data_IF_533683756382
#
_entry.id   IF_533683756382
#
_cell.length_a   1.000
_cell.length_b   1.000
_cell.length_c   1.000
_cell.angle_alpha   90.00
_cell.angle_beta   90.00
_cell.angle_gamma   90.00
#
_symmetry.space_group_name_H-M   'P 1'
#
loop_
_entity.id
_entity.type
_entity.pdbx_description
1 polymer ?
#
# COMPACT_ATOMS: atom_id res chain seq x y z
N UNK A 1 54.84 -20.87 -34.70
CA UNK A 1 53.44 -21.07 -35.06
C UNK A 1 52.58 -21.51 -33.77
N UNK A 2 53.33 -22.15 -33.03
CA UNK A 2 51.99 -23.03 -31.86
C UNK A 2 52.01 -21.69 -31.03
N UNK A 3 52.39 -21.12 -30.72
CA UNK A 3 51.78 -19.76 -29.61
C UNK A 3 50.66 -19.33 -29.66
N UNK A 4 50.12 -18.44 -30.97
CA UNK A 4 49.31 -18.18 -31.46
C UNK A 4 47.54 -19.08 -31.16
N UNK A 5 47.64 -20.42 -31.11
CA UNK A 5 46.15 -21.09 -30.92
C UNK A 5 46.21 -20.96 -29.31
N UNK A 6 47.54 -20.70 -28.15
CA UNK A 6 46.89 -21.04 -26.84
C UNK A 6 46.40 -19.68 -26.48
N UNK A 7 46.80 -18.78 -27.32
CA UNK A 7 46.60 -17.82 -26.41
C UNK A 7 44.42 -17.08 -26.94
N UNK A 8 43.97 -17.72 -28.24
CA UNK A 8 42.72 -17.73 -28.40
C UNK A 8 41.94 -19.10 -27.60
N UNK A 9 42.50 -20.22 -26.87
CA UNK A 9 42.10 -20.52 -25.75
C UNK A 9 41.66 -19.92 -24.63
N UNK A 10 43.14 -19.27 -24.11
CA UNK A 10 42.79 -18.94 -22.99
C UNK A 10 42.09 -17.30 -22.92
N UNK A 11 41.58 -16.57 -24.16
CA UNK A 11 40.72 -15.55 -24.49
C UNK A 11 38.76 -16.09 -24.52
N UNK A 12 39.06 -17.09 -24.84
CA UNK A 12 37.47 -18.07 -25.16
C UNK A 12 37.14 -18.62 -23.34
N UNK A 13 38.29 -18.86 -22.40
CA UNK A 13 37.45 -18.98 -21.25
C UNK A 13 37.30 -17.86 -20.17
N UNK A 14 37.95 -17.14 -20.54
CA UNK A 14 37.37 -15.82 -19.68
C UNK A 14 36.33 -14.99 -19.99
N UNK A 15 34.96 -15.83 -21.07
CA UNK A 15 34.23 -14.93 -21.95
C UNK A 15 32.99 -15.91 -21.19
N UNK A 16 33.02 -17.14 -20.18
CA UNK A 16 32.17 -17.75 -19.34
C UNK A 16 32.59 -17.27 -17.97
N UNK A 17 33.20 -16.73 -17.60
CA UNK A 17 33.01 -16.16 -15.92
C UNK A 17 32.17 -14.69 -15.55
N UNK A 18 31.41 -14.40 -16.95
CA UNK A 18 30.95 -12.88 -16.97
C UNK A 18 29.36 -13.06 -16.99
N UNK A 19 28.66 -14.08 -16.36
CA UNK A 19 27.13 -14.24 -16.56
C UNK A 19 26.71 -14.50 -15.20
N UNK A 20 26.96 -15.05 -14.59
CA UNK A 20 26.38 -15.05 -13.14
C UNK A 20 25.66 -13.47 -12.82
N UNK A 21 24.57 -12.90 -12.89
CA UNK A 21 23.63 -11.85 -12.27
C UNK A 21 23.42 -12.91 -11.27
N UNK A 22 23.63 -13.40 -9.80
CA UNK A 22 22.83 -14.01 -8.75
C UNK A 22 21.03 -13.53 -8.55
N UNK A 23 20.67 -14.52 -9.51
CA UNK A 23 19.07 -13.46 -9.39
C UNK A 23 18.52 -14.12 -8.12
N UNK A 24 18.64 -12.59 -7.12
CA UNK A 24 18.07 -12.62 -5.83
C UNK A 24 16.70 -13.43 -5.86
N UNK A 25 16.83 -14.90 -5.19
CA UNK A 25 16.19 -15.75 -4.78
C UNK A 25 14.96 -15.22 -4.06
N UNK A 26 13.90 -16.20 -4.40
CA UNK A 26 12.29 -15.60 -3.81
C UNK A 26 12.45 -15.46 -2.40
N UNK A 27 13.61 -16.39 -1.94
CA UNK A 27 13.48 -16.50 -0.26
C UNK A 27 14.62 -15.34 0.33
N UNK A 28 15.62 -14.61 -0.71
CA UNK A 28 16.58 -13.66 0.01
C UNK A 28 15.51 -11.97 0.14
N UNK A 29 14.52 -12.36 -1.67
CA UNK A 29 13.54 -10.95 -1.76
C UNK A 29 12.86 -10.32 -0.24
N UNK A 30 11.91 -12.21 -0.07
CA UNK A 30 11.60 -12.05 0.98
C UNK A 30 12.39 -11.60 2.66
N UNK A 31 13.36 -12.13 2.72
CA UNK A 31 14.46 -11.59 3.41
C UNK A 31 14.61 -10.12 3.80
N UNK A 32 14.50 -9.46 2.26
CA UNK A 32 15.13 -8.17 2.38
C UNK A 32 14.18 -7.37 2.98
N UNK A 33 12.45 -7.45 2.19
CA UNK A 33 10.95 -6.81 2.78
C UNK A 33 11.16 -7.16 3.58
N UNK A 34 11.04 -8.28 4.62
CA UNK A 34 11.34 -7.92 6.48
C UNK A 34 11.89 -7.07 6.74
N UNK A 35 13.42 -7.39 6.50
CA UNK A 35 14.29 -6.30 7.03
C UNK A 35 13.34 -4.85 6.60
N UNK A 36 13.37 -4.44 5.33
CA UNK A 36 13.03 -3.03 5.13
C UNK A 36 11.32 -2.82 6.29
N UNK A 37 10.81 -3.49 6.11
CA UNK A 37 9.59 -3.40 6.63
C UNK A 37 9.98 -3.24 8.06
N UNK A 38 11.01 -4.04 9.04
CA UNK A 38 11.39 -3.63 10.23
C UNK A 38 12.03 -2.48 10.24
N UNK A 39 12.90 -2.06 9.62
CA UNK A 39 13.86 -0.66 9.53
C UNK A 39 13.14 0.49 9.11
N UNK A 40 12.05 0.07 8.32
CA UNK A 40 10.62 1.48 8.60
C UNK A 40 9.62 1.43 9.54
N UNK A 41 9.66 0.25 10.53
CA UNK A 41 8.80 0.47 11.67
C UNK A 41 9.98 1.10 13.14
N UNK A 42 10.95 1.16 12.97
CA UNK A 42 12.11 1.58 13.88
C UNK A 42 12.44 3.04 13.46
N UNK A 43 12.26 3.41 12.33
CA UNK A 43 12.78 4.54 11.45
C UNK A 43 12.06 5.87 12.67
N UNK A 44 12.64 6.97 12.18
CA UNK A 44 12.81 8.41 12.93
C UNK A 44 11.10 9.00 11.57
N UNK A 45 10.14 9.79 12.59
CA UNK A 45 8.90 10.49 11.43
C UNK A 45 9.78 10.90 10.19
N UNK A 46 9.36 10.99 8.57
CA UNK A 46 9.36 11.07 8.48
C UNK A 46 8.33 12.45 7.34
N UNK A 47 8.67 13.57 7.51
CA UNK A 47 7.46 14.30 6.42
C UNK A 47 8.18 14.50 4.92
N UNK A 48 7.46 14.59 4.13
CA UNK A 48 7.44 14.85 3.07
C UNK A 48 6.71 15.75 2.25
N UNK A 49 7.46 16.76 1.79
CA UNK A 49 7.20 18.33 1.37
C UNK A 49 7.03 18.59 0.02
N UNK A 50 6.39 19.31 -0.85
CA UNK A 50 6.32 19.75 -2.00
C UNK A 50 7.35 20.75 -2.47
N UNK A 51 7.39 21.22 -3.62
CA UNK A 51 8.01 22.21 -3.83
C UNK A 51 8.04 23.75 -3.39
N UNK A 52 6.50 24.07 -2.61
CA UNK A 52 6.18 25.01 -2.31
C UNK A 52 6.63 25.24 -0.85
N UNK A 53 6.55 23.99 0.10
CA UNK A 53 7.24 23.64 1.73
C UNK A 53 5.76 23.32 1.90
N UNK A 54 4.63 22.39 1.25
CA UNK A 54 3.78 21.75 2.20
C UNK A 54 3.71 20.73 2.14
N UNK A 55 2.98 19.97 3.44
CA UNK A 55 3.42 18.73 4.02
C UNK A 55 2.72 18.07 2.85
N UNK A 56 3.21 16.96 1.69
CA UNK A 56 2.36 16.14 1.25
C UNK A 56 1.77 14.54 2.29
N UNK A 57 2.76 14.25 2.68
CA UNK A 57 2.37 13.23 3.86
C UNK A 57 3.80 13.55 4.96
N UNK A 58 3.08 13.01 6.22
CA UNK A 58 3.65 12.65 7.44
C UNK A 58 3.35 10.75 7.46
N UNK A 59 4.54 10.76 7.45
CA UNK A 59 5.00 9.25 8.16
C UNK A 59 5.24 9.28 9.65
N UNK A 60 4.48 9.02 10.72
CA UNK A 60 5.15 9.48 12.30
C UNK A 60 5.72 8.70 12.94
N UNK A 61 6.47 8.10 14.25
CA UNK A 61 7.25 7.01 14.75
C UNK A 61 5.70 6.19 14.83
N UNK A 62 6.14 4.92 14.64
CA UNK A 62 4.67 3.87 14.34
C UNK A 62 5.64 3.29 15.70
N UNK A 63 4.03 2.92 16.57
CA UNK A 63 4.41 2.06 17.77
C UNK A 63 3.24 0.82 17.25
N UNK A 64 4.12 -0.35 16.92
CA UNK A 64 3.21 -1.17 16.81
C UNK A 64 2.07 -2.31 17.91
N UNK A 65 1.05 -2.43 17.75
CA UNK A 65 0.59 -3.30 19.02
C UNK A 65 -0.19 -4.45 18.51
N UNK A 66 -0.48 -5.77 18.99
CA UNK A 66 -1.37 -6.68 18.98
C UNK A 66 -2.52 -6.46 18.40
N UNK A 67 -2.81 -7.39 17.74
CA UNK A 67 -4.42 -7.06 17.41
C UNK A 67 -5.45 -7.45 18.51
N UNK A 68 -5.15 -8.05 19.95
CA UNK A 68 -5.47 -8.38 20.91
C UNK A 68 -6.41 -6.64 21.75
N UNK A 69 -4.94 -6.52 21.39
CA UNK A 69 -5.09 -4.88 21.80
C UNK A 69 -6.16 -4.02 21.54
N UNK A 70 -6.09 -3.58 19.91
CA UNK A 70 -6.48 -3.28 19.42
C UNK A 70 -7.77 -3.31 19.82
N UNK A 71 -8.01 -5.09 19.45
CA UNK A 71 -9.96 -5.46 19.84
C UNK A 71 -10.42 -4.77 21.66
N UNK A 72 -9.42 -4.79 22.14
CA UNK A 72 -9.74 -4.23 23.55
C UNK A 72 -9.81 -2.86 23.61
N UNK A 73 -9.53 -2.24 22.65
CA UNK A 73 -9.96 -1.09 22.51
C UNK A 73 -11.08 -0.16 20.95
N UNK A 74 -11.61 -1.41 21.76
CA UNK A 74 -12.92 -0.90 20.40
C UNK A 74 -12.55 -0.67 18.70
N UNK A 75 -11.48 -1.55 18.51
CA UNK A 75 -11.35 -1.71 17.40
C UNK A 75 -10.56 -0.47 16.71
N UNK A 76 -9.77 0.55 17.86
CA UNK A 76 -9.41 2.11 17.29
C UNK A 76 -8.10 1.80 17.85
N UNK A 77 -7.38 2.66 16.79
CA UNK A 77 -5.36 2.94 17.14
C UNK A 77 -5.83 4.19 18.22
N UNK A 78 -4.59 4.44 19.03
CA UNK A 78 -4.32 5.55 19.47
C UNK A 78 -3.33 6.27 18.41
N UNK A 79 -3.58 7.53 17.92
CA UNK A 79 -3.36 8.20 16.85
C UNK A 79 -2.11 9.45 17.78
N UNK A 80 -2.37 9.46 19.13
CA UNK A 80 -1.30 10.45 19.58
C UNK A 80 -0.32 9.20 20.09
N UNK A 81 -0.34 8.27 20.57
CA UNK A 81 0.82 7.24 20.72
C UNK A 81 1.12 6.58 19.04
N UNK A 82 0.86 7.12 18.10
CA UNK A 82 0.98 6.71 16.94
C UNK A 82 1.01 5.21 16.73
N UNK A 83 -0.18 4.72 17.00
CA UNK A 83 -0.20 2.55 17.21
C UNK A 83 -0.61 2.47 15.78
N UNK A 84 -0.03 1.44 15.63
CA UNK A 84 -0.50 1.00 14.24
C UNK A 84 -0.93 -0.81 14.78
N UNK A 85 -1.70 -1.20 14.66
CA UNK A 85 -2.49 -2.68 14.77
C UNK A 85 -1.70 -3.45 13.85
N UNK A 86 -0.66 -4.42 14.30
CA UNK A 86 -0.83 -6.03 13.24
C UNK A 86 -1.65 -6.97 13.31
N UNK A 87 -1.75 -7.14 11.88
CA UNK A 87 -2.90 -8.30 11.41
C UNK A 87 -1.83 -9.33 11.44
N UNK A 88 -1.17 -10.22 12.30
CA UNK A 88 -0.20 -11.33 12.11
C UNK A 88 -0.66 -12.31 10.80
N UNK A 89 -1.60 -12.89 10.62
CA UNK A 89 -1.76 -13.69 9.30
C UNK A 89 -1.36 -13.34 7.95
N UNK A 90 -1.71 -11.59 8.48
CA UNK A 90 -1.29 -11.10 6.91
C UNK A 90 -0.08 -10.51 6.33
N UNK A 91 0.02 -10.16 7.74
CA UNK A 91 1.53 -8.97 8.24
C UNK A 91 0.89 -7.46 7.85
N UNK A 92 -0.13 -7.09 7.93
CA UNK A 92 -0.09 -5.87 7.71
C UNK A 92 -0.40 -5.14 8.71
N UNK A 93 0.23 -3.74 9.06
CA UNK A 93 -0.13 -2.30 9.87
C UNK A 93 -1.05 -1.34 9.44
N UNK A 94 -1.72 -1.17 10.74
CA UNK A 94 -2.75 -0.39 10.46
C UNK A 94 -3.16 0.62 11.47
N UNK A 95 -3.11 1.66 11.34
CA UNK A 95 -3.65 3.09 12.00
C UNK A 95 -4.53 3.63 11.82
N UNK A 96 -5.73 3.42 12.41
CA UNK A 96 -7.03 4.65 11.98
C UNK A 96 -6.94 5.77 12.29
N UNK A 97 -6.48 6.87 11.79
CA UNK A 97 -6.57 7.84 11.95
C UNK A 97 -7.31 8.85 12.23
N UNK A 98 -8.55 8.30 11.28
CA UNK A 98 -10.11 8.81 11.60
C UNK A 98 -10.82 7.69 11.24
N UNK A 99 -12.15 7.37 12.20
CA UNK A 99 -13.06 6.60 11.91
C UNK A 99 -14.03 6.22 10.42
N UNK A 100 -14.28 7.93 10.55
CA UNK A 100 -15.37 8.22 9.29
C UNK A 100 -16.50 8.94 10.17
N UNK A 101 -17.19 9.52 9.57
CA UNK A 101 -18.89 9.05 9.40
C UNK A 101 -19.47 8.36 8.44
N UNK A 102 -20.84 8.25 9.05
CA UNK A 102 -22.05 7.15 8.71
C UNK A 102 -21.60 5.96 9.47
N UNK A 103 -21.80 4.96 9.04
CA UNK A 103 -21.62 3.71 9.21
C UNK A 103 -21.01 2.97 8.86
N UNK A 104 -20.44 1.65 9.54
CA UNK A 104 -20.04 0.69 8.92
C UNK A 104 -20.38 -0.47 8.03
N UNK A 105 -20.08 -0.97 6.60
CA UNK A 105 -20.36 -2.11 6.00
C UNK A 105 -20.88 -2.82 6.42
N UNK A 106 -22.57 -2.87 6.22
CA UNK A 106 -23.22 -4.29 7.18
C UNK A 106 -23.20 -5.18 5.93
N UNK A 107 -23.90 -6.22 6.48
CA UNK A 107 -23.93 -7.82 5.64
C UNK A 107 -24.99 -7.17 4.51
N UNK A 108 -25.15 -7.47 3.17
CA UNK A 108 -25.93 -7.03 1.96
C UNK A 108 -25.62 -5.81 1.27
N UNK A 109 -24.44 -4.69 2.05
CA UNK A 109 -24.18 -3.63 1.26
C UNK A 109 -23.46 -3.93 0.03
N UNK A 110 -23.66 -2.91 -1.17
CA UNK A 110 -23.14 -2.77 -2.08
C UNK A 110 -23.15 -1.28 -2.16
N UNK A 111 -21.89 -0.60 -2.27
CA UNK A 111 -21.23 0.47 -2.57
C UNK A 111 -20.16 0.91 -3.12
N UNK A 112 -20.49 2.55 -3.94
CA UNK A 112 -19.27 2.39 -4.55
C UNK A 112 -18.78 3.56 -3.60
N UNK A 113 -17.13 3.59 -3.20
CA UNK A 113 -16.22 4.22 -2.22
C UNK A 113 -15.05 5.04 -3.02
N UNK A 114 -15.49 6.44 -2.78
CA UNK A 114 -14.35 7.04 -3.18
C UNK A 114 -13.12 7.18 -2.16
N UNK A 115 -11.45 6.32 -3.06
CA UNK A 115 -10.46 6.71 -2.12
C UNK A 115 -9.30 8.21 -2.48
N UNK A 116 -8.98 8.53 -2.06
CA UNK A 116 -7.87 9.22 -2.18
C UNK A 116 -6.29 8.88 -1.41
N UNK A 117 -5.23 8.71 -2.02
CA UNK A 117 -4.08 7.77 -1.20
C UNK A 117 -2.63 8.68 -2.05
N UNK A 118 -2.00 8.23 -0.69
CA UNK A 118 -0.37 8.46 -1.43
C UNK A 118 -0.34 7.46 -0.89
N UNK A 119 0.72 6.35 -1.80
CA UNK A 119 1.74 5.45 -1.78
C UNK A 119 3.15 5.50 -1.56
N UNK A 120 3.77 4.88 -0.80
CA UNK A 120 4.94 5.01 -0.80
C UNK A 120 6.17 3.85 -0.35
N UNK A 121 7.15 3.92 -1.49
CA UNK A 121 7.79 2.79 -1.91
C UNK A 121 8.38 2.65 -0.50
N UNK A 122 8.27 1.22 0.77
CA UNK A 122 9.61 1.15 1.59
C UNK A 122 11.17 0.68 1.15
N UNK A 123 10.75 -0.03 -0.05
CA UNK A 123 12.22 -0.32 -0.45
C UNK A 123 12.89 0.55 -0.75
N UNK A 124 12.40 1.79 -1.83
CA UNK A 124 12.58 2.52 -2.68
C UNK A 124 12.79 4.01 -1.88
N UNK A 125 12.22 4.09 -0.97
CA UNK A 125 12.51 5.23 0.11
C UNK A 125 11.94 6.67 -0.36
N UNK A 126 11.00 6.65 -0.72
CA UNK A 126 10.35 7.52 -1.88
C UNK A 126 8.74 7.40 -2.42
N UNK A 127 7.98 8.71 -2.63
CA UNK A 127 6.63 8.55 -2.95
C UNK A 127 6.52 8.26 -3.89
N UNK A 128 5.64 7.29 -4.93
CA UNK A 128 5.35 6.84 -6.04
C UNK A 128 3.84 6.88 -6.61
N UNK A 129 3.18 6.81 -5.97
CA UNK A 129 1.98 7.49 -6.66
C UNK A 129 0.63 8.62 -5.93
N UNK A 130 0.10 9.27 -6.09
CA UNK A 130 -0.41 9.98 -5.48
C UNK A 130 -1.80 10.36 -6.57
N UNK A 131 -3.05 10.17 -5.67
CA UNK A 131 -3.86 11.18 -6.21
C UNK A 131 -5.09 11.95 -5.42
N UNK A 132 -3.99 12.77 -4.55
CA UNK A 132 -4.87 13.66 -3.91
C UNK A 132 -4.95 14.97 -4.24
N UNK A 133 -6.10 15.54 -4.18
CA UNK A 133 -6.43 16.77 -4.55
C UNK A 133 -5.14 18.15 -4.55
N UNK A 134 -4.63 18.00 -3.52
CA UNK A 134 -4.11 19.02 -2.77
C UNK A 134 -2.34 18.54 -3.28
N UNK A 135 -2.22 17.89 -4.45
CA UNK A 135 -0.73 17.88 -4.65
C UNK A 135 -0.95 17.17 -6.63
N UNK A 136 -1.45 16.28 -6.98
CA UNK A 136 -2.03 16.34 -7.96
C UNK A 136 -3.56 16.22 -8.38
N UNK A 137 -4.37 16.92 -9.44
CA UNK A 137 -5.25 17.22 -9.50
C UNK A 137 -5.79 16.14 -10.57
N UNK A 138 -5.58 14.04 -10.26
CA UNK A 138 -6.23 13.30 -10.85
C UNK A 138 -7.56 13.32 -10.05
N UNK A 139 -8.28 11.93 -10.87
CA UNK A 139 -9.09 11.24 -10.69
C UNK A 139 -9.01 10.36 -9.17
N UNK A 140 -9.99 10.33 -8.65
CA UNK A 140 -9.97 9.57 -7.34
C UNK A 140 -10.16 8.39 -7.96
N UNK A 141 -9.29 7.13 -7.03
CA UNK A 141 -9.70 5.59 -7.02
C UNK A 141 -10.95 5.59 -6.54
N UNK A 142 -11.75 4.91 -7.31
CA UNK A 142 -13.52 4.69 -6.93
C UNK A 142 -13.64 3.05 -7.10
N UNK A 143 -14.34 2.16 -5.63
CA UNK A 143 -14.33 1.24 -5.18
C UNK A 143 -15.25 0.49 -5.44
N UNK A 144 -15.72 -0.05 -6.47
CA UNK A 144 -17.10 -0.94 -6.23
C UNK A 144 -16.75 -1.83 -5.10
N UNK A 145 -17.51 -1.92 -3.72
CA UNK A 145 -17.37 -2.73 -2.35
C UNK A 145 -18.56 -3.74 -2.44
N UNK A 146 -18.79 -4.69 -1.99
CA UNK A 146 -19.61 -5.54 -1.27
C UNK A 146 -19.69 -6.59 0.24
N UNK A 147 -20.19 -6.85 0.99
CA UNK A 147 -20.21 -7.34 2.15
C UNK A 147 -20.76 -8.44 2.16
N UNK A 148 -20.72 -9.65 2.03
CA UNK A 148 -21.60 -11.08 1.84
C UNK A 148 -21.04 -11.14 3.22
N UNK A 149 -21.82 -11.61 4.41
CA UNK A 149 -21.42 -12.06 5.39
C UNK A 149 -20.18 -11.68 6.24
N UNK A 150 -20.12 -10.51 6.38
CA UNK A 150 -18.48 -10.07 6.88
C UNK A 150 -17.44 -10.24 5.98
N UNK A 151 -17.84 -10.99 4.54
CA UNK A 151 -16.50 -11.45 3.63
C UNK A 151 -16.28 -10.02 3.18
N UNK A 152 -16.13 -9.24 3.09
CA UNK A 152 -15.59 -7.77 2.32
C UNK A 152 -15.07 -8.28 0.55
N UNK A 153 -15.39 -7.55 -0.40
CA UNK A 153 -14.82 -7.66 -1.59
C UNK A 153 -14.43 -6.48 -2.48
N UNK A 154 -13.86 -5.91 -2.83
CA UNK A 154 -13.96 -4.57 -3.60
C UNK A 154 -12.70 -5.27 -5.29
N UNK A 155 -13.10 -4.27 -5.84
CA UNK A 155 -13.02 -3.91 -7.54
C UNK A 155 -12.70 -2.59 -7.33
N UNK A 156 -11.82 -2.50 -8.46
CA UNK A 156 -11.78 -0.75 -8.68
C UNK A 156 -12.99 -0.78 -9.98
N UNK A 157 -13.52 0.20 -9.86
CA UNK A 157 -14.46 0.79 -11.16
C UNK A 157 -13.95 1.18 -12.28
N UNK A 158 -13.94 0.53 -13.36
CA UNK A 158 -13.96 0.66 -14.52
C UNK A 158 -14.31 1.71 -15.61
N UNK A 159 -14.70 2.95 -14.73
CA UNK A 159 -15.35 4.26 -15.18
C UNK A 159 -14.19 5.06 -16.41
N UNK A 160 -14.46 5.65 -17.59
CA UNK A 160 -13.95 6.46 -18.03
C UNK A 160 -12.69 7.42 -17.76
N UNK A 161 -12.76 7.95 -16.73
CA UNK A 161 -11.82 8.18 -15.58
C UNK A 161 -11.07 7.83 -14.89
N UNK A 162 -10.45 6.62 -14.71
CA UNK A 162 -9.25 5.46 -14.07
C UNK A 162 -8.47 6.84 -13.09
N UNK A 163 -8.44 6.67 -11.68
CA UNK A 163 -7.53 6.59 -10.73
C UNK A 163 -6.31 6.74 -10.99
N UNK A 164 -5.06 7.45 -10.32
CA UNK A 164 -3.78 6.68 -10.64
C UNK A 164 -3.39 5.51 -10.43
N UNK A 165 -3.86 4.66 -9.52
CA UNK A 165 -3.73 3.56 -9.14
C UNK A 165 -4.14 2.52 -10.70
N UNK A 166 -4.74 2.80 -10.75
CA UNK A 166 -6.06 2.06 -11.77
C UNK A 166 -4.89 2.27 -13.39
N UNK A 167 -4.46 3.24 -13.90
CA UNK A 167 -3.91 3.83 -14.76
C UNK A 167 -2.34 3.24 -14.50
N UNK A 168 -1.59 3.87 -13.32
CA UNK A 168 -0.38 2.77 -13.13
C UNK A 168 -0.11 1.24 -13.78
N UNK A 169 -1.45 0.92 -12.28
CA UNK A 169 -0.84 -0.61 -12.73
C UNK A 169 -2.10 -1.52 -12.93
N UNK A 170 -3.07 -0.78 -13.53
CA UNK A 170 -4.14 -1.64 -13.78
C UNK A 170 -3.81 -1.73 -15.69
N UNK A 171 -3.05 -0.42 -16.31
CA UNK A 171 -2.69 -0.59 -17.32
C UNK A 171 -2.08 -1.60 -18.28
N UNK A 172 -0.77 -2.10 -17.19
CA UNK A 172 0.26 -3.01 -17.44
C UNK A 172 -1.09 -4.68 -17.37
N UNK A 173 -1.40 -5.08 -16.45
CA UNK A 173 -1.98 -6.30 -15.79
C UNK A 173 -3.56 -6.12 -16.50
N UNK A 174 -4.25 -5.38 -17.33
CA UNK A 174 -5.89 -5.41 -17.11
C UNK A 174 -6.61 -5.71 -16.11
N UNK A 175 -5.73 -5.14 -14.61
CA UNK A 175 -6.65 -5.67 -13.46
C UNK A 175 -7.59 -4.64 -12.66
N UNK A 176 -8.56 -5.05 -12.40
CA UNK A 176 -9.62 -4.52 -11.46
C UNK A 176 -9.07 -4.79 -10.06
N UNK A 177 -8.08 -5.68 -9.88
CA UNK A 177 -7.90 -6.04 -8.52
C UNK A 177 -7.76 -5.25 -7.41
N UNK A 178 -8.27 -4.74 -6.42
CA UNK A 178 -7.60 -3.79 -5.47
C UNK A 178 -6.60 -4.56 -4.54
N UNK A 179 -5.63 -3.86 -4.13
CA UNK A 179 -4.44 -4.24 -3.03
C UNK A 179 -5.31 -4.80 -1.47
N UNK A 180 -5.41 -5.95 -1.60
CA UNK A 180 -5.97 -6.67 0.14
C UNK A 180 -6.17 -6.09 0.98
N UNK A 181 -4.56 -5.24 1.15
CA UNK A 181 -4.19 -4.50 2.30
C UNK A 181 -5.66 -3.06 2.27
N UNK A 182 -5.92 -2.50 1.29
CA UNK A 182 -6.60 -1.96 1.42
C UNK A 182 -8.30 -1.87 1.62
N UNK A 183 -8.44 -2.91 1.56
CA UNK A 183 -9.68 -4.06 2.21
C UNK A 183 -10.16 -4.13 3.71
N UNK A 184 -9.16 -4.14 4.06
CA UNK A 184 -9.24 -4.53 5.74
C UNK A 184 -9.36 -3.29 6.59
N UNK A 185 -9.12 -2.33 6.39
CA UNK A 185 -10.11 -1.36 7.09
C UNK A 185 -11.12 -0.93 6.66
N UNK A 186 -12.29 -1.41 5.53
CA UNK A 186 -13.28 -1.22 5.08
C UNK A 186 -14.32 -2.48 6.83
N UNK A 187 -13.57 -3.24 7.34
CA UNK A 187 -13.91 -3.87 8.07
C UNK A 187 -14.09 -2.60 9.68
N UNK A 188 -13.48 -2.22 9.76
CA UNK A 188 -13.47 -1.04 11.30
C UNK A 188 -13.93 -0.07 11.05
N UNK A 189 -13.32 0.97 9.59
CA UNK A 189 -13.87 2.37 9.53
C UNK A 189 -15.31 2.77 9.42
N UNK A 190 -15.92 3.37 9.05
CA UNK A 190 -17.47 3.98 8.91
C UNK A 190 -17.28 4.74 7.72
N UNK A 191 -18.23 4.25 6.58
CA UNK A 191 -18.03 4.57 5.35
C UNK A 191 -19.60 5.72 5.25
N UNK A 192 -19.52 7.01 5.25
CA UNK A 192 -19.81 8.44 4.98
C UNK A 192 -19.77 9.23 3.99
N UNK A 193 -20.24 10.34 4.02
CA UNK A 193 -20.03 11.41 3.50
C UNK A 193 -19.36 12.34 4.28
N UNK A 194 -18.32 13.03 3.86
CA UNK A 194 -17.88 14.65 4.89
C UNK A 194 -18.94 15.50 4.57
N UNK A 195 -19.06 15.87 6.12
CA UNK A 195 -19.97 16.72 6.83
C UNK A 195 -19.12 18.20 6.89
N UNK A 196 -19.97 19.41 7.82
CA UNK A 196 -18.83 20.30 8.43
C UNK A 196 -18.42 19.98 9.02
N UNK A 197 -18.98 19.08 10.21
CA UNK A 197 -17.83 18.62 11.67
C UNK A 197 -17.25 18.06 11.69
N UNK A 198 -17.22 16.59 10.87
CA UNK A 198 -16.83 15.10 11.35
C UNK A 198 -15.91 15.17 9.67
N UNK A 199 -14.85 14.62 9.62
CA UNK A 199 -13.79 14.22 8.47
C UNK A 199 -14.21 12.57 8.03
N UNK A 200 -13.95 12.16 6.82
CA UNK A 200 -14.55 10.73 6.42
C UNK A 200 -13.45 10.05 7.04
N UNK A 201 -13.44 9.00 6.71
CA UNK A 201 -12.56 8.01 7.12
C UNK A 201 -10.92 8.15 6.61
N UNK A 202 -9.89 7.59 7.36
CA UNK A 202 -8.45 8.03 7.20
C UNK A 202 -7.71 7.39 8.14
N UNK A 203 -7.21 6.22 7.15
CA UNK A 203 -5.98 5.26 7.68
C UNK A 203 -4.64 5.29 7.16
N UNK A 204 -3.98 4.43 7.58
CA UNK A 204 -2.49 4.77 7.32
C UNK A 204 -1.86 3.02 7.33
N UNK A 205 -1.35 2.27 6.55
CA UNK A 205 -1.69 1.05 6.15
C UNK A 205 0.45 1.09 6.00
N UNK A 206 0.95 -0.69 6.57
CA UNK A 206 2.19 -0.79 6.12
C UNK A 206 1.50 -2.08 4.78
N UNK A 207 1.51 -2.65 3.52
CA UNK A 207 1.28 -3.44 3.26
C UNK A 207 2.41 -4.41 2.73
N UNK A 208 2.79 -6.00 3.23
CA UNK A 208 3.52 -6.56 2.63
C UNK A 208 3.19 -6.43 0.99
N UNK A 209 4.10 -7.15 0.37
CA UNK A 209 4.08 -7.80 -1.13
C UNK A 209 2.86 -8.52 -1.15
N UNK A 210 2.56 -9.69 -0.52
CA UNK A 210 1.72 -10.66 -0.45
C UNK A 210 -0.12 -9.91 -0.32
N UNK A 211 -0.18 -8.93 -0.19
CA UNK A 211 -1.03 -8.06 0.22
C UNK A 211 -1.44 -6.82 -0.74
N UNK A 212 -0.29 -6.66 -1.76
CA UNK A 212 -0.27 -5.48 -2.09
C UNK A 212 -0.78 -5.46 -3.89
N UNK A 213 -0.33 -4.53 -4.57
CA UNK A 213 -0.76 -4.96 -6.18
C UNK A 213 0.21 -6.49 -6.56
N UNK A 214 -0.35 -6.43 -7.91
CA UNK A 214 0.13 -7.35 -8.66
C UNK A 214 1.59 -7.14 -8.96
N UNK A 215 1.73 -5.80 -9.48
CA UNK A 215 3.42 -5.55 -9.37
C UNK A 215 4.02 -5.58 -7.67
N UNK A 216 3.53 -5.18 -6.86
CA UNK A 216 4.24 -5.29 -5.46
C UNK A 216 4.48 -6.70 -5.10
N UNK A 217 3.51 -7.62 -5.72
CA UNK A 217 3.96 -9.39 -5.39
C UNK A 217 4.73 -9.76 -6.29
N UNK A 218 5.06 -9.23 -7.47
CA UNK A 218 6.19 -9.65 -8.57
C UNK A 218 7.36 -9.27 -8.15
N UNK A 219 7.81 -7.86 -7.62
CA UNK A 219 8.89 -7.20 -7.11
C UNK A 219 8.94 -7.74 -5.42
N UNK A 220 8.64 -8.29 -4.81
CA UNK A 220 8.31 -8.45 -3.41
C UNK A 220 8.93 -7.04 -2.67
N UNK A 221 7.57 -6.49 -3.30
CA UNK A 221 8.03 -4.91 -2.54
C UNK A 221 6.58 -4.38 -1.84
N UNK A 222 7.30 -3.97 -0.55
CA UNK A 222 6.59 -3.63 0.52
C UNK A 222 5.79 -2.19 0.59
N UNK A 223 4.53 -1.76 0.64
CA UNK A 223 4.34 -0.31 0.48
C UNK A 223 3.74 0.14 1.71
N UNK A 224 3.98 1.65 2.12
CA UNK A 224 2.99 2.95 3.11
C UNK A 224 2.13 3.18 2.26
N UNK A 225 0.70 3.38 2.81
CA UNK A 225 -0.31 4.24 2.37
C UNK A 225 -0.89 4.91 3.44
N UNK A 226 -1.10 6.03 2.77
CA UNK A 226 -2.47 6.66 4.07
C UNK A 226 -3.62 6.95 2.88
N UNK A 227 -4.54 6.25 3.17
CA UNK A 227 -5.79 6.34 2.24
C UNK A 227 -6.78 6.95 2.93
N UNK A 228 -8.26 7.71 2.39
CA UNK A 228 -9.09 7.87 3.02
C UNK A 228 -10.38 7.57 1.86
N UNK A 229 -11.49 7.07 2.68
CA UNK A 229 -12.56 6.31 2.17
C UNK A 229 -13.71 6.91 2.23
N UNK A 230 -14.41 7.37 1.59
CA UNK A 230 -15.59 8.12 1.02
C UNK A 230 -16.88 7.63 0.64
N UNK A 231 -18.42 7.61 1.22
CA UNK A 231 -18.99 7.29 -0.04
C UNK A 231 -19.52 8.16 -1.39
N UNK A 232 -19.61 7.54 -2.20
CA UNK A 232 -20.22 7.97 -3.50
C UNK A 232 -21.52 8.20 -3.38
N UNK A 233 -22.04 9.50 -4.25
CA UNK A 233 -23.10 9.87 -4.59
C UNK A 233 -22.82 8.99 -5.91
N UNK A 234 -24.63 8.68 -5.77
CA UNK A 234 -25.18 7.68 -7.11
C UNK A 234 -25.79 9.01 -7.78
#
# INVERSE_FOLDING_TARGET
MKMKKNILLLCALCLFCGACKDDESYADQKKKERKAIAAFLARDPLVLLDPNGDTILNIPKINPISQQKFEAQDSMTDVSKNEFVLFGQTGIYMQIVRKGVGEKLKHGDAKRIICRYHEYSILGDSLCTTDRTDYWATSPEILDVSNNWGTITASFYGGSNPGAMTVVYGSTTNSTAVPKGWIVPLSYVNIGRQNDEEGIALVRLIVPHSEGTAAATSNVAPFFYEISYQEMRD
#
